data_IF_626585364284
#
_entry.id   IF_626585364284
#
_cell.length_a   1.000
_cell.length_b   1.000
_cell.length_c   1.000
_cell.angle_alpha   90.00
_cell.angle_beta   90.00
_cell.angle_gamma   90.00
#
_symmetry.space_group_name_H-M   'P 1'
#
loop_
_entity.id
_entity.type
_entity.pdbx_description
1 polymer ?
#
# COMPACT_ATOMS: atom_id res chain seq x y z
N UNK A 1 17.52 -21.04 4.27
CA UNK A 1 17.64 -20.14 5.43
C UNK A 1 16.05 -20.44 6.46
N UNK A 2 16.45 -20.72 7.41
CA UNK A 2 15.91 -21.06 8.58
C UNK A 2 14.97 -19.64 8.23
N UNK A 3 13.11 -19.86 8.78
CA UNK A 3 12.86 -18.61 9.43
C UNK A 3 13.26 -17.73 10.79
N UNK A 4 13.42 -18.52 11.46
CA UNK A 4 13.93 -17.73 12.47
C UNK A 4 15.67 -17.10 12.59
N UNK A 5 16.57 -18.02 11.50
CA UNK A 5 18.16 -16.68 11.25
C UNK A 5 17.37 -15.95 10.44
N UNK A 6 16.32 -15.49 9.54
CA UNK A 6 16.34 -14.67 8.84
C UNK A 6 15.96 -13.26 9.50
N UNK A 7 14.87 -13.69 10.48
CA UNK A 7 14.32 -12.80 11.24
C UNK A 7 15.49 -12.06 12.13
N UNK A 8 16.20 -12.87 12.52
CA UNK A 8 17.73 -12.60 13.64
C UNK A 8 18.43 -11.32 12.49
N UNK A 9 18.45 -12.05 11.51
CA UNK A 9 19.38 -11.12 10.43
C UNK A 9 18.83 -10.11 9.68
N UNK A 10 17.80 -9.69 9.95
CA UNK A 10 16.43 -8.22 9.95
C UNK A 10 17.29 -7.25 10.87
N UNK A 11 18.12 -7.38 11.92
CA UNK A 11 18.86 -6.31 12.65
C UNK A 11 19.67 -5.56 11.84
N UNK A 12 20.43 -6.55 10.94
CA UNK A 12 21.44 -6.12 10.10
C UNK A 12 21.21 -4.82 9.10
N UNK A 13 19.82 -4.72 8.65
CA UNK A 13 19.02 -3.37 7.64
C UNK A 13 19.11 -2.49 8.81
N UNK A 14 18.59 -2.20 9.93
CA UNK A 14 18.22 -1.14 10.60
C UNK A 14 18.86 0.18 10.32
N UNK A 15 20.33 0.27 10.45
CA UNK A 15 21.24 1.52 10.06
C UNK A 15 20.51 1.64 8.70
N UNK A 16 20.52 0.63 7.76
CA UNK A 16 20.38 1.55 6.54
C UNK A 16 18.66 1.99 6.13
N UNK A 17 17.87 1.23 7.03
CA UNK A 17 16.40 1.30 6.82
C UNK A 17 16.29 3.03 8.06
N UNK A 18 16.59 3.20 8.67
CA UNK A 18 16.71 3.87 9.83
C UNK A 18 17.01 5.39 9.49
N UNK A 19 18.62 5.63 8.44
CA UNK A 19 18.58 6.48 7.82
C UNK A 19 17.93 7.02 6.40
N UNK A 20 17.38 6.27 6.07
CA UNK A 20 16.20 6.19 4.93
C UNK A 20 15.09 6.91 5.49
N UNK A 21 14.73 6.35 6.19
CA UNK A 21 13.52 6.83 7.29
C UNK A 21 13.93 8.26 7.34
N UNK A 22 14.63 8.61 8.08
CA UNK A 22 15.53 9.83 8.50
C UNK A 22 15.33 11.03 6.93
N UNK A 23 16.17 10.33 6.29
CA UNK A 23 16.31 11.69 5.11
C UNK A 23 14.25 12.00 4.53
N UNK A 24 13.91 10.85 4.05
CA UNK A 24 12.79 11.12 3.83
C UNK A 24 11.74 12.25 4.85
N UNK A 25 12.06 12.11 6.04
CA UNK A 25 11.43 12.89 6.95
C UNK A 25 11.89 14.38 7.09
N UNK A 26 13.40 14.11 7.13
CA UNK A 26 13.94 15.32 6.92
C UNK A 26 13.43 16.73 5.49
N UNK A 27 12.63 15.72 4.81
CA UNK A 27 12.34 16.25 3.43
C UNK A 27 10.82 16.71 3.42
N UNK A 28 9.98 16.29 4.52
CA UNK A 28 8.42 16.36 4.47
C UNK A 28 8.19 15.16 3.68
N UNK A 29 8.64 13.84 4.17
CA UNK A 29 8.02 13.02 3.12
C UNK A 29 8.22 11.70 4.01
N UNK A 30 7.28 10.63 3.63
CA UNK A 30 6.99 9.23 4.35
C UNK A 30 7.39 8.16 3.20
N UNK A 31 8.25 7.43 3.76
CA UNK A 31 8.46 6.26 2.75
C UNK A 31 6.75 5.53 2.61
N UNK A 32 6.69 4.79 1.42
CA UNK A 32 5.36 4.34 1.27
C UNK A 32 6.02 3.17 -0.51
N UNK A 33 5.42 1.62 -0.39
CA UNK A 33 5.19 1.04 -1.36
C UNK A 33 4.30 0.81 -2.44
N UNK A 34 4.31 1.37 -2.90
CA UNK A 34 3.90 1.83 -4.24
C UNK A 34 3.59 1.16 -5.94
N UNK A 35 2.82 0.96 -6.04
CA UNK A 35 2.22 0.35 -8.01
C UNK A 35 2.25 1.96 -8.52
N UNK A 36 2.79 2.11 -9.46
CA UNK A 36 2.53 3.18 -10.62
C UNK A 36 2.33 3.02 -11.84
N UNK A 37 1.39 2.99 -12.25
CA UNK A 37 0.87 2.09 -14.04
C UNK A 37 0.24 3.75 -14.41
N UNK A 38 0.99 3.72 -15.61
CA UNK A 38 0.58 4.94 -16.97
C UNK A 38 0.40 3.96 -18.43
N UNK A 39 -0.22 4.44 -19.20
CA UNK A 39 0.00 4.16 -20.52
C UNK A 39 1.41 3.77 -21.38
N UNK A 40 2.11 3.93 -20.46
CA UNK A 40 3.96 4.14 -21.35
C UNK A 40 4.54 3.18 -19.96
N UNK A 41 4.00 2.77 -19.07
CA UNK A 41 4.87 1.88 -17.76
C UNK A 41 4.41 1.37 -17.04
N UNK A 42 4.93 0.95 -16.24
CA UNK A 42 4.62 0.34 -14.69
C UNK A 42 6.12 0.03 -13.81
N UNK A 43 5.71 1.10 -12.80
CA UNK A 43 6.38 0.73 -11.96
C UNK A 43 5.99 0.47 -10.20
N UNK A 44 6.80 -0.66 -9.58
CA UNK A 44 6.74 -0.87 -8.24
C UNK A 44 7.79 -1.27 -7.18
N UNK A 45 7.42 -0.31 -6.48
CA UNK A 45 8.94 -0.15 -5.40
C UNK A 45 8.75 0.71 -4.21
N UNK A 46 9.48 0.88 -3.57
CA UNK A 46 9.31 2.22 -2.16
C UNK A 46 9.50 3.68 -2.45
N UNK A 47 8.34 4.31 -2.40
CA UNK A 47 8.85 5.63 -2.94
C UNK A 47 8.20 6.33 -1.61
N UNK A 48 9.49 7.88 -1.60
CA UNK A 48 9.23 8.94 -0.49
C UNK A 48 7.89 9.77 -0.84
N UNK A 49 6.82 9.99 -0.66
CA UNK A 49 5.89 10.79 -0.85
C UNK A 49 5.86 11.77 0.19
N UNK A 50 5.18 12.83 -0.17
CA UNK A 50 5.04 14.28 0.60
C UNK A 50 4.00 13.77 1.75
N UNK A 51 4.25 14.47 2.72
CA UNK A 51 3.55 14.01 3.95
C UNK A 51 1.60 14.57 3.97
N UNK A 52 1.59 15.24 2.90
CA UNK A 52 0.33 16.16 2.57
C UNK A 52 -0.48 15.37 1.71
N UNK A 53 0.16 14.36 1.06
CA UNK A 53 -0.54 12.85 -0.23
C UNK A 53 -1.23 12.41 0.80
N UNK A 54 -2.15 12.01 0.21
CA UNK A 54 -3.36 11.02 0.60
C UNK A 54 -2.55 9.37 1.18
N UNK A 55 -1.56 8.84 0.14
CA UNK A 55 -0.33 7.91 0.21
C UNK A 55 -0.06 8.25 1.77
N UNK A 56 0.19 9.42 2.47
CA UNK A 56 0.88 9.31 3.72
C UNK A 56 -0.05 8.78 5.20
N UNK A 57 -1.45 9.43 4.85
CA UNK A 57 -2.44 8.91 5.35
C UNK A 57 -2.86 7.67 6.17
N UNK A 58 -2.18 6.16 4.99
CA UNK A 58 -2.47 5.01 5.06
C UNK A 58 -1.78 4.49 6.63
N UNK A 59 -2.57 3.85 7.21
CA UNK A 59 -2.31 2.69 8.01
C UNK A 59 -3.24 1.65 8.41
N UNK A 60 -2.47 0.65 9.34
CA UNK A 60 -2.46 -0.74 8.94
C UNK A 60 -2.44 -1.55 7.72
N UNK A 61 -4.02 -2.00 7.59
CA UNK A 61 -3.62 -3.03 6.59
C UNK A 61 -4.48 -2.01 5.35
N UNK A 62 -4.98 -1.00 5.89
CA UNK A 62 -5.21 -0.33 4.47
C UNK A 62 -4.42 -0.32 3.23
N UNK A 63 -5.23 -0.04 2.03
CA UNK A 63 -5.08 -0.06 0.82
C UNK A 63 -4.95 1.36 0.07
N UNK A 64 -4.89 2.13 -0.95
CA UNK A 64 -5.05 2.34 -1.40
C UNK A 64 -4.87 3.15 -3.07
N UNK A 65 -6.13 3.11 -3.74
CA UNK A 65 -6.35 3.90 -5.35
C UNK A 65 -6.27 4.87 -5.69
N UNK A 66 -5.25 5.59 -6.08
CA UNK A 66 -5.25 6.54 -7.04
C UNK A 66 -5.59 6.71 -8.22
N UNK A 67 -6.44 7.33 -8.68
CA UNK A 67 -6.90 7.31 -10.43
C UNK A 67 -7.08 8.85 -10.93
N UNK A 68 -6.50 8.99 -12.04
CA UNK A 68 -6.37 9.98 -12.40
C UNK A 68 -6.68 10.03 -14.07
N UNK A 69 -7.74 10.67 -14.13
CA UNK A 69 -7.81 10.59 -15.68
C UNK A 69 -8.25 12.14 -16.72
N UNK A 70 -8.54 11.85 -17.23
CA UNK A 70 -8.77 13.58 -18.04
C UNK A 70 -9.63 14.30 -17.45
N UNK A 71 -11.05 13.43 -16.68
CA UNK A 71 -11.87 14.52 -15.84
C UNK A 71 -11.36 14.56 -14.48
N UNK A 72 -10.84 13.91 -14.20
CA UNK A 72 -9.92 13.74 -12.63
C UNK A 72 -8.58 13.83 -12.50
N UNK A 73 -8.18 14.75 -13.05
CA UNK A 73 -6.66 15.51 -12.79
C UNK A 73 -6.37 15.98 -12.09
N UNK A 74 -6.97 17.10 -11.98
CA UNK A 74 -6.67 18.08 -10.69
C UNK A 74 -6.55 17.21 -9.53
N UNK A 75 -7.68 16.59 -9.28
CA UNK A 75 -8.63 16.01 -8.09
C UNK A 75 -9.06 14.85 -8.49
N UNK A 76 -7.83 13.77 -8.21
CA UNK A 76 -8.04 12.29 -8.53
C UNK A 76 -9.06 11.56 -7.91
N UNK A 77 -9.50 10.85 -7.99
CA UNK A 77 -10.51 9.75 -7.38
C UNK A 77 -9.85 8.80 -6.67
N UNK A 78 -9.65 8.78 -5.20
CA UNK A 78 -9.06 7.87 -4.35
C UNK A 78 -9.78 7.21 -3.07
N UNK A 79 -9.45 6.28 -3.33
CA UNK A 79 -10.23 4.92 -2.87
C UNK A 79 -9.38 4.41 -2.04
N UNK A 80 -9.87 4.32 -0.86
CA UNK A 80 -9.48 4.24 0.56
C UNK A 80 -9.90 2.65 1.06
N UNK A 81 -9.34 1.44 1.96
CA UNK A 81 -9.62 0.81 2.37
C UNK A 81 -9.09 -0.50 3.00
N UNK A 82 -9.57 -1.89 4.02
CA UNK A 82 -8.49 -2.53 4.53
C UNK A 82 -8.39 -3.42 3.41
N UNK A 83 -7.50 -3.61 3.11
CA UNK A 83 -6.84 -4.45 2.30
C UNK A 83 -6.31 -5.82 2.72
N UNK A 84 -6.45 -6.24 4.06
CA UNK A 84 -6.15 -7.08 4.50
C UNK A 84 -6.75 -7.42 5.75
N UNK A 85 -7.09 -9.01 6.50
CA UNK A 85 -7.32 -9.11 7.83
C UNK A 85 -8.54 -9.61 7.77
N UNK A 86 -8.43 -10.81 8.59
CA UNK A 86 -9.21 -11.78 8.77
C UNK A 86 -10.96 -11.71 8.44
N UNK A 87 -11.85 -10.46 9.24
CA UNK A 87 -12.74 -10.37 8.97
C UNK A 87 -13.41 -10.12 7.27
N UNK A 88 -12.16 -9.10 6.94
CA UNK A 88 -12.40 -8.43 5.58
C UNK A 88 -12.38 -9.76 4.29
N UNK A 89 -11.32 -10.82 4.65
CA UNK A 89 -11.25 -11.84 4.14
C UNK A 89 -12.09 -12.68 3.93
N UNK A 90 -12.55 -12.79 5.10
CA UNK A 90 -13.81 -13.99 5.32
C UNK A 90 -15.13 -13.45 4.75
N UNK A 91 -15.50 -12.00 4.80
CA UNK A 91 -16.35 -11.48 4.69
C UNK A 91 -16.44 -11.21 2.28
N UNK A 92 -15.50 -11.78 2.24
CA UNK A 92 -15.33 -11.58 0.53
C UNK A 92 -15.70 -13.04 0.22
N UNK A 93 -15.29 -13.84 0.55
CA UNK A 93 -15.48 -15.29 0.69
C UNK A 93 -16.77 -15.57 0.91
N UNK A 94 -17.26 -15.34 1.88
CA UNK A 94 -19.00 -15.45 2.06
C UNK A 94 -19.53 -14.92 0.85
N UNK A 95 -19.40 -13.63 0.84
CA UNK A 95 -20.08 -12.94 -0.41
C UNK A 95 -20.46 -14.16 -2.01
N UNK A 96 -19.42 -14.35 -1.95
CA UNK A 96 -19.06 -15.51 -3.62
C UNK A 96 -19.84 -16.57 -3.21
N UNK A 97 -19.92 -17.04 -2.09
CA UNK A 97 -20.49 -18.13 -1.59
C UNK A 97 -22.02 -17.73 -1.91
N UNK A 98 -22.52 -16.79 -1.41
CA UNK A 98 -24.04 -16.53 -1.49
C UNK A 98 -24.27 -16.14 -3.04
N UNK A 99 -23.78 -15.52 -3.37
CA UNK A 99 -23.81 -14.84 -4.99
C UNK A 99 -23.84 -16.43 -5.41
N UNK A 100 -22.80 -17.43 -5.00
CA UNK A 100 -23.08 -18.86 -6.30
C UNK A 100 -25.20 -19.49 -5.77
N UNK A 101 -25.12 -19.09 -4.59
CA UNK A 101 -26.29 -19.54 -4.17
C UNK A 101 -27.58 -18.94 -4.83
N UNK A 102 -27.55 -17.59 -5.01
CA UNK A 102 -28.78 -17.03 -5.80
C UNK A 102 -28.59 -17.46 -6.99
N UNK A 103 -27.72 -17.78 -7.84
CA UNK A 103 -27.62 -18.18 -9.34
C UNK A 103 -28.62 -19.28 -9.90
N UNK A 104 -28.90 -20.20 -9.18
CA UNK A 104 -29.48 -21.03 -9.16
C UNK A 104 -31.54 -20.90 -9.48
#
# INVERSE_FOLDING_TARGET
MPVAEFLARLEELDSVWRERVAEAHANGRVLRYRATVTAESVRVGLVAVDVTSSFATLTGTDNQFSITTSRYRNNPIVITGPGAGVAVTAAGVLNDVLKLARWR
#
